data_IF_408443283115
#
_entry.id   IF_408443283115
#
_cell.length_a   1.000
_cell.length_b   1.000
_cell.length_c   1.000
_cell.angle_alpha   90.00
_cell.angle_beta   90.00
_cell.angle_gamma   90.00
#
_symmetry.space_group_name_H-M   'P 1'
#
loop_
_entity.id
_entity.type
_entity.pdbx_description
1 polymer ?
#
# COMPACT_ATOMS: atom_id res chain seq x y z
N UNK A 1 -15.85 -0.71 -12.94
CA UNK A 1 -15.06 -1.59 -12.40
C UNK A 1 -14.88 -2.60 -11.10
N UNK A 2 -15.32 -3.46 -10.44
CA UNK A 2 -15.25 -3.76 -9.39
C UNK A 2 -13.98 -3.61 -8.39
N UNK A 3 -13.78 -3.21 -7.28
CA UNK A 3 -12.11 -3.53 -6.66
C UNK A 3 -11.39 -4.23 -6.53
N UNK A 4 -12.23 -5.09 -6.61
CA UNK A 4 -11.24 -6.51 -6.58
C UNK A 4 -10.52 -7.26 -7.83
N UNK A 5 -11.44 -6.35 -8.55
CA UNK A 5 -10.26 -6.34 -10.14
C UNK A 5 -9.34 -5.31 -10.24
N UNK A 6 -9.58 -4.16 -9.65
CA UNK A 6 -8.35 -3.00 -9.60
C UNK A 6 -6.99 -4.02 -8.36
N UNK A 7 -7.25 -4.48 -7.60
CA UNK A 7 -6.48 -5.08 -6.87
C UNK A 7 -5.64 -6.27 -7.96
N UNK A 8 -6.68 -7.00 -8.49
CA UNK A 8 -5.93 -7.96 -9.41
C UNK A 8 -5.08 -7.58 -10.41
N UNK A 9 -5.36 -6.22 -11.25
CA UNK A 9 -4.15 -5.96 -11.48
C UNK A 9 -2.79 -4.90 -10.58
N UNK A 10 -3.41 -4.62 -9.36
CA UNK A 10 -2.08 -4.04 -8.64
C UNK A 10 -1.06 -5.47 -8.42
N UNK A 11 -1.95 -6.31 -7.85
CA UNK A 11 -1.06 -7.47 -7.51
C UNK A 11 -0.22 -8.25 -9.01
N UNK A 12 -0.64 -7.99 -10.04
CA UNK A 12 -0.15 -8.51 -11.09
C UNK A 12 1.31 -7.22 -11.64
N UNK A 13 0.89 -6.17 -11.33
CA UNK A 13 1.86 -5.09 -11.58
C UNK A 13 3.21 -5.22 -10.68
N UNK A 14 2.83 -5.91 -9.44
CA UNK A 14 4.12 -5.98 -8.45
C UNK A 14 4.31 -7.33 -8.63
N UNK A 15 4.00 -8.25 -8.98
CA UNK A 15 4.83 -9.47 -9.72
C UNK A 15 5.70 -9.44 -11.06
N UNK A 16 4.83 -8.20 -11.75
CA UNK A 16 5.35 -8.18 -13.08
C UNK A 16 7.08 -7.59 -12.51
N UNK A 17 7.24 -6.77 -11.41
CA UNK A 17 8.17 -5.87 -10.98
C UNK A 17 8.79 -6.52 -9.82
N UNK A 18 8.87 -7.86 -9.46
CA UNK A 18 9.81 -8.75 -8.55
C UNK A 18 9.18 -8.21 -7.35
N UNK A 19 7.99 -7.22 -7.21
CA UNK A 19 7.61 -6.62 -5.81
C UNK A 19 7.41 -7.45 -4.66
N UNK A 20 7.86 -8.39 -3.66
CA UNK A 20 7.42 -8.96 -2.82
C UNK A 20 6.09 -7.83 -2.19
N UNK A 21 4.36 -9.01 -2.39
CA UNK A 21 3.95 -8.96 -1.67
C UNK A 21 3.30 -10.27 -0.65
N UNK A 22 2.30 -9.83 0.05
CA UNK A 22 1.27 -10.66 0.46
C UNK A 22 -0.08 -10.70 1.00
N UNK A 23 -0.70 -11.15 0.79
CA UNK A 23 -2.42 -11.12 1.36
C UNK A 23 -2.26 -11.01 2.88
N UNK A 24 -3.06 -10.04 3.13
CA UNK A 24 -3.07 -9.92 4.75
C UNK A 24 -3.99 -11.20 5.34
N UNK A 25 -3.38 -11.73 6.35
CA UNK A 25 -4.19 -13.05 7.05
C UNK A 25 -5.35 -12.58 7.08
N UNK A 26 -5.93 -11.32 7.84
CA UNK A 26 -7.27 -10.63 8.29
C UNK A 26 -7.83 -10.42 6.99
N UNK A 27 -7.75 -10.17 5.58
CA UNK A 27 -8.27 -9.84 4.62
C UNK A 27 -10.02 -9.44 4.88
N UNK A 28 -10.65 -8.63 4.55
CA UNK A 28 -12.02 -8.43 4.98
C UNK A 28 -12.63 -8.20 6.24
N UNK A 29 -11.81 -8.44 7.18
CA UNK A 29 -11.95 -7.59 8.85
C UNK A 29 -11.74 -6.35 8.66
N UNK A 30 -12.45 -6.16 9.92
CA UNK A 30 -12.25 -4.52 9.48
C UNK A 30 -11.34 -3.57 10.63
N UNK A 31 -11.10 -2.63 10.26
CA UNK A 31 -9.34 -1.51 9.93
C UNK A 31 -7.99 -3.23 10.03
N UNK A 32 -8.51 -3.48 9.13
CA UNK A 32 -7.43 -4.64 8.23
C UNK A 32 -7.35 -3.79 6.73
N UNK A 33 -6.17 -4.03 6.25
CA UNK A 33 -5.45 -4.17 4.95
C UNK A 33 -5.85 -5.76 4.11
N UNK A 34 -6.17 -5.67 2.54
CA UNK A 34 -6.13 -6.14 1.95
C UNK A 34 -4.77 -6.99 1.23
N UNK A 35 -4.33 -6.30 1.31
CA UNK A 35 -2.37 -6.56 0.32
C UNK A 35 -1.76 -5.81 1.49
N UNK A 36 -0.31 -6.40 1.77
CA UNK A 36 0.33 -5.40 2.32
C UNK A 36 2.02 -6.11 1.64
N UNK A 37 3.14 -4.73 1.28
CA UNK A 37 4.35 -4.80 0.99
C UNK A 37 5.17 -4.50 1.97
N UNK A 38 5.54 -6.10 3.28
CA UNK A 38 6.11 -5.94 4.18
C UNK A 38 7.36 -5.31 3.88
N UNK A 39 8.48 -5.03 3.00
CA UNK A 39 9.56 -4.50 3.13
C UNK A 39 9.30 -2.96 2.95
N UNK A 40 8.30 -2.63 2.58
CA UNK A 40 7.92 -0.77 2.69
C UNK A 40 7.13 -0.34 3.11
N UNK A 41 6.52 -1.63 4.18
CA UNK A 41 5.25 -1.17 5.66
C UNK A 41 4.45 -0.52 4.32
N UNK A 42 3.82 -0.81 3.76
CA UNK A 42 2.95 -0.47 2.42
C UNK A 42 1.86 -1.66 2.52
N UNK A 43 0.56 -0.78 3.16
CA UNK A 43 -0.58 -1.39 3.42
C UNK A 43 -2.08 -1.04 2.50
N UNK A 44 -2.03 -1.87 1.55
CA UNK A 44 -3.29 -1.41 1.07
C UNK A 44 -4.67 -2.19 1.21
N UNK A 45 -5.70 -1.26 1.32
CA UNK A 45 -6.94 -1.62 1.50
C UNK A 45 -7.70 -1.20 0.79
N UNK A 46 -9.04 -1.84 0.11
CA UNK A 46 -10.11 -1.61 -1.00
C UNK A 46 -11.12 -0.72 0.03
N UNK A 47 -11.64 0.30 -0.27
CA UNK A 47 -12.30 1.53 0.30
C UNK A 47 -13.50 0.63 0.76
N UNK A 48 -14.23 0.92 2.36
CA UNK A 48 -15.32 -0.28 2.66
C UNK A 48 -15.90 1.31 3.99
N UNK A 49 -16.61 0.87 4.73
CA UNK A 49 -17.41 1.72 5.83
C UNK A 49 -16.13 1.80 6.97
N UNK A 50 -14.82 0.71 6.96
CA UNK A 50 -14.26 1.04 8.51
C UNK A 50 -12.69 1.12 7.66
N UNK A 51 -13.11 2.10 6.99
CA UNK A 51 -11.76 3.24 6.25
C UNK A 51 -11.19 3.95 7.19
N UNK A 52 -11.94 4.55 8.31
CA UNK A 52 -11.38 5.83 9.74
C UNK A 52 -10.54 4.67 10.44
N UNK A 53 -11.67 3.47 10.45
CA UNK A 53 -10.71 2.69 11.07
C UNK A 53 -9.60 2.10 11.11
N UNK A 54 -9.23 2.17 9.95
CA UNK A 54 -7.81 1.56 9.16
C UNK A 54 -6.90 2.39 9.40
N UNK A 55 -7.16 3.15 8.86
CA UNK A 55 -6.34 4.78 9.09
C UNK A 55 -5.99 4.99 10.05
N UNK A 56 -6.50 5.43 11.27
CA UNK A 56 -6.29 5.30 12.44
C UNK A 56 -5.55 4.51 13.30
N UNK A 57 -5.88 3.00 12.93
CA UNK A 57 -4.92 2.10 12.72
C UNK A 57 -3.27 2.23 12.47
N UNK A 58 -3.35 2.85 11.51
CA UNK A 58 -1.90 2.66 10.52
C UNK A 58 -1.52 3.88 10.00
N UNK A 59 -2.02 4.80 10.24
CA UNK A 59 -1.57 6.34 10.03
C UNK A 59 0.45 6.90 10.07
N UNK A 60 0.47 5.86 11.64
CA UNK A 60 1.26 6.69 12.40
C UNK A 60 2.52 5.48 11.94
N UNK A 61 2.43 4.24 11.85
CA UNK A 61 3.68 3.48 11.70
C UNK A 61 4.09 2.69 10.56
N UNK A 62 2.93 3.03 9.72
CA UNK A 62 2.92 2.35 8.04
C UNK A 62 2.68 3.21 7.03
N UNK A 63 2.64 3.01 6.02
CA UNK A 63 2.11 3.72 4.58
C UNK A 63 0.72 3.21 4.49
N UNK A 64 -0.52 3.66 4.99
CA UNK A 64 -1.90 3.10 4.61
C UNK A 64 -1.91 3.47 3.09
N UNK A 65 -2.66 2.50 2.18
CA UNK A 65 -2.68 3.19 0.47
C UNK A 65 -4.25 3.06 0.92
N UNK A 66 -5.26 3.31 0.15
CA UNK A 66 -7.02 3.41 0.06
C UNK A 66 -6.68 3.07 -1.89
N UNK A 67 -7.77 1.92 -1.84
CA UNK A 67 -8.09 1.74 -3.54
C UNK A 67 -9.81 2.00 -3.40
N UNK A 68 -9.84 2.83 -3.90
CA UNK A 68 -11.34 4.00 -3.78
C UNK A 68 -12.40 3.05 -5.07
N UNK A 69 -13.12 3.06 -4.81
CA UNK A 69 -14.12 2.78 -6.33
C UNK A 69 -14.26 3.84 -7.41
N UNK A 70 -14.06 5.12 -7.23
CA UNK A 70 -13.77 5.75 -8.36
C UNK A 70 -12.76 6.11 -8.89
N UNK A 71 -11.34 5.32 -8.23
CA UNK A 71 -10.40 5.37 -8.99
C UNK A 71 -10.19 4.47 -9.99
N UNK A 72 -9.41 4.82 -11.23
CA UNK A 72 -9.20 4.00 -12.13
C UNK A 72 -8.28 3.26 -11.02
N UNK A 73 -7.62 1.81 -12.58
CA UNK A 73 -6.82 1.30 -12.01
C UNK A 73 -5.41 1.63 -12.35
N UNK A 74 -5.57 1.99 -13.68
CA UNK A 74 -3.95 3.06 -13.63
C UNK A 74 -3.46 4.36 -12.70
N UNK A 75 -4.34 4.96 -12.17
CA UNK A 75 -3.92 5.71 -10.99
C UNK A 75 -3.90 5.36 -10.08
N UNK A 76 -4.98 3.89 -9.49
CA UNK A 76 -4.24 3.27 -8.85
C UNK A 76 -2.67 2.76 -8.52
N UNK A 77 -2.10 1.86 -9.27
CA UNK A 77 -0.76 1.44 -9.62
C UNK A 77 -0.09 2.67 -9.62
N UNK A 78 0.06 3.58 -9.67
CA UNK A 78 0.58 4.87 -10.29
C UNK A 78 0.61 5.29 -8.60
N UNK A 79 -0.19 5.42 -8.05
CA UNK A 79 -0.25 6.24 -6.18
C UNK A 79 0.47 4.64 -5.35
N UNK A 80 0.33 4.09 -5.92
CA UNK A 80 1.25 2.43 -5.30
C UNK A 80 2.77 2.89 -5.38
N UNK A 81 3.28 3.11 -6.77
CA UNK A 81 4.43 3.43 -7.37
C UNK A 81 4.95 4.51 -7.05
N UNK A 82 4.25 5.83 -6.55
CA UNK A 82 4.80 7.11 -6.24
C UNK A 82 4.91 6.86 -4.53
N UNK A 83 4.02 5.81 -3.69
CA UNK A 83 4.34 5.72 -2.26
C UNK A 83 5.12 4.78 -2.38
N UNK A 84 5.78 3.97 -3.16
CA UNK A 84 7.04 3.04 -2.92
C UNK A 84 8.28 4.33 -3.20
N UNK A 85 8.40 5.14 -4.02
CA UNK A 85 9.15 5.75 -4.42
C UNK A 85 9.43 6.77 -3.30
N UNK A 86 8.32 7.30 -2.68
CA UNK A 86 9.00 8.29 -1.40
C UNK A 86 8.92 7.22 -0.31
N UNK A 87 8.80 6.22 -0.18
CA UNK A 87 9.32 5.27 1.16
C UNK A 87 10.96 5.05 0.87
N UNK A 88 10.67 4.74 0.03
CA UNK A 88 12.46 4.35 -0.42
C UNK A 88 13.17 5.99 -0.89
N UNK A 89 13.00 7.03 -1.08
CA UNK A 89 13.56 8.27 -0.93
C UNK A 89 13.82 8.56 0.74
N UNK A 90 12.95 8.20 1.35
CA UNK A 90 13.25 8.64 2.76
C UNK A 90 13.59 7.70 3.37
N UNK A 91 13.65 6.24 3.31
CA UNK A 91 14.89 5.37 3.84
C UNK A 91 16.13 5.88 3.43
N UNK A 92 16.18 6.21 1.81
CA UNK A 92 17.74 6.55 1.72
C UNK A 92 17.96 8.36 2.60
N UNK A 93 17.55 9.38 2.10
CA UNK A 93 18.18 9.90 3.25
C UNK A 93 18.12 9.60 4.64
N UNK A 94 17.36 8.93 5.14
CA UNK A 94 17.78 8.38 6.52
C UNK A 94 19.57 8.05 6.71
N UNK A 95 19.38 6.72 5.92
CA UNK A 95 20.55 6.37 5.81
C UNK A 95 21.82 7.57 5.65
N UNK A 96 21.73 8.40 4.32
CA UNK A 96 22.73 9.19 4.29
C UNK A 96 22.95 10.50 5.81
N UNK A 97 21.39 10.71 6.66
CA UNK A 97 21.91 11.62 7.24
C UNK A 97 22.67 10.66 8.45
N UNK A 98 22.55 9.42 8.77
CA UNK A 98 22.82 8.47 9.74
C UNK A 98 24.72 8.01 9.77
N UNK A 99 24.96 7.97 7.86
CA UNK A 99 26.19 8.30 7.68
C UNK A 99 27.34 9.58 8.16
N UNK A 100 26.50 10.35 8.39
CA UNK A 100 27.06 11.73 8.97
C UNK A 100 27.44 12.26 10.46
N UNK A 101 27.31 10.21 11.04
CA UNK A 101 27.47 10.27 12.92
C UNK A 101 28.22 9.75 12.56
#
# INVERSE_FOLDING_TARGET
>A
MKNETKLKKVVKFLDENGIKHVKSKNKGKAGHSDLVLPSFRIYIKLQGEDDALFYKKHHISVHPVFIRDSETPKFVIEKIQNTIIRVMQDKQKYFEKSKRH
#
